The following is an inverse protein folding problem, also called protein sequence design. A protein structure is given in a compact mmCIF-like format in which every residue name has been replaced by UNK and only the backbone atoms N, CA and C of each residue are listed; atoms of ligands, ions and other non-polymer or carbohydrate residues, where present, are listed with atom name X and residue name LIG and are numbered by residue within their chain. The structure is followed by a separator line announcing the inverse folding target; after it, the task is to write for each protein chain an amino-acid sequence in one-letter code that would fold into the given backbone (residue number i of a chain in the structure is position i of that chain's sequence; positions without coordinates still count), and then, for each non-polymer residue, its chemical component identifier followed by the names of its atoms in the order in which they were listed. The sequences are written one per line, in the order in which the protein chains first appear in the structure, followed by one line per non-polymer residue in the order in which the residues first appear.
data_IF_876589196332
#
_entry.id   IF_876589196332
#
_cell.length_a   1.000
_cell.length_b   1.000
_cell.length_c   1.000
_cell.angle_alpha   90.00
_cell.angle_beta   90.00
_cell.angle_gamma   90.00
#
_symmetry.space_group_name_H-M   'P 1'
#
loop_
_entity.id
_entity.type
_entity.pdbx_description
1 polymer ?
#
# COMPACT_ATOMS: atom_id res chain seq x y z
N UNK A 1 10.30 4.66 7.94
CA UNK A 1 9.42 6.09 7.21
C UNK A 1 10.60 7.49 7.18
N UNK A 2 11.21 7.91 5.96
CA UNK A 2 12.14 9.37 5.89
C UNK A 2 11.12 10.09 6.04
N UNK A 3 11.27 11.51 6.70
CA UNK A 3 11.12 12.95 6.59
C UNK A 3 11.76 13.99 6.61
N UNK A 4 11.93 14.44 5.22
CA UNK A 4 12.66 15.53 4.89
C UNK A 4 11.86 17.12 4.94
N UNK A 5 12.56 17.75 5.99
CA UNK A 5 12.14 19.34 6.11
C UNK A 5 12.42 20.03 4.41
N UNK A 6 10.99 20.72 4.16
CA UNK A 6 11.12 21.19 3.21
C UNK A 6 9.91 22.37 3.67
N UNK A 7 10.00 23.15 4.74
CA UNK A 7 9.38 24.24 4.38
C UNK A 7 9.08 24.90 3.97
N UNK A 8 8.05 25.26 3.69
CA UNK A 8 7.37 26.58 2.51
C UNK A 8 7.60 27.86 3.54
N UNK A 9 8.88 28.33 3.62
CA UNK A 9 8.58 29.45 4.10
C UNK A 9 8.60 30.64 2.92
N UNK A 10 8.19 30.92 1.82
CA UNK A 10 8.13 32.13 1.16
C UNK A 10 5.91 31.91 1.16
N UNK A 11 5.64 30.56 1.18
CA UNK A 11 4.43 30.87 1.37
C UNK A 11 3.65 31.66 2.37
N UNK A 12 2.28 32.07 1.93
CA UNK A 12 1.59 32.67 2.49
C UNK A 12 1.28 32.40 3.75
N UNK A 13 0.79 31.14 4.03
CA UNK A 13 0.16 30.24 5.00
C UNK A 13 1.17 30.02 5.93
N UNK A 14 2.50 29.85 6.01
CA UNK A 14 3.95 29.67 6.63
C UNK A 14 3.94 31.27 7.16
N UNK A 15 4.19 32.60 6.89
CA UNK A 15 4.45 33.45 6.94
C UNK A 15 3.25 33.85 7.52
N UNK A 16 1.93 33.66 7.84
CA UNK A 16 0.45 34.09 8.77
C UNK A 16 1.13 33.54 10.05
N UNK A 17 1.86 32.57 10.44
CA UNK A 17 2.55 32.06 11.31
C UNK A 17 1.02 31.59 12.48
N UNK A 18 0.15 31.73 11.84
CA UNK A 18 -0.94 30.87 12.59
C UNK A 18 -0.76 29.73 13.28
N UNK A 19 -1.16 29.27 14.33
CA UNK A 19 -1.31 28.16 15.05
C UNK A 19 -2.61 27.58 15.00
N UNK A 20 -2.73 26.15 15.17
CA UNK A 20 -3.76 25.01 15.48
C UNK A 20 -3.50 24.10 16.56
N UNK A 21 -4.32 24.11 17.33
CA UNK A 21 -4.29 22.89 18.36
C UNK A 21 -4.98 21.14 17.43
N UNK A 22 -3.61 21.03 17.57
CA UNK A 22 -4.16 19.72 16.47
C UNK A 22 -5.13 18.45 17.29
N UNK A 23 -6.08 18.22 16.41
CA UNK A 23 -7.25 17.37 16.97
C UNK A 23 -7.49 16.10 16.01
N UNK A 24 -6.80 16.55 14.89
CA UNK A 24 -6.76 15.39 14.07
C UNK A 24 -6.06 15.12 12.58
N UNK A 25 -6.29 14.47 11.68
CA UNK A 25 -5.54 13.90 10.66
C UNK A 25 -6.13 14.13 9.33
N UNK A 26 -6.00 15.07 8.06
CA UNK A 26 -6.72 14.76 7.06
C UNK A 26 -6.00 13.91 6.02
N UNK A 27 -6.50 13.56 5.62
CA UNK A 27 -5.66 12.21 4.26
C UNK A 27 -6.08 13.02 2.93
N UNK A 28 -5.49 13.37 2.19
CA UNK A 28 -5.58 13.88 0.74
C UNK A 28 -4.99 12.62 -0.08
N UNK A 29 -5.48 13.57 -1.87
CA UNK A 29 -4.31 12.88 -2.74
C UNK A 29 -4.44 13.88 -3.35
N UNK A 30 -3.38 14.46 -4.03
CA UNK A 30 -2.87 15.23 -5.10
C UNK A 30 -4.09 15.87 -6.18
N UNK A 31 -4.81 15.30 -6.86
CA UNK A 31 -5.57 14.78 -7.61
C UNK A 31 -4.89 15.46 -9.45
N UNK A 32 -4.07 15.39 -9.55
CA UNK A 32 -3.47 15.60 -11.01
C UNK A 32 -2.35 13.86 -10.63
N UNK A 33 -1.73 13.66 -11.39
CA UNK A 33 -0.68 12.59 -12.16
C UNK A 33 0.54 13.38 -11.89
N UNK A 34 1.13 13.12 -10.91
CA UNK A 34 2.27 14.18 -10.41
C UNK A 34 2.82 12.85 -9.16
N UNK A 35 3.93 11.94 -9.54
CA UNK A 35 4.41 11.39 -8.53
C UNK A 35 4.98 11.99 -7.55
N UNK A 36 6.18 13.27 -8.16
CA UNK A 36 7.31 13.79 -7.28
C UNK A 36 6.40 14.80 -6.47
N UNK A 37 7.06 14.55 -4.95
CA UNK A 37 6.15 15.73 -4.10
C UNK A 37 7.42 17.06 -4.29
N UNK A 38 8.47 16.69 -4.15
CA UNK A 38 9.05 18.09 -4.93
C UNK A 38 9.14 18.83 -5.85
N UNK A 39 8.08 18.51 -6.77
CA UNK A 39 7.65 19.56 -7.62
C UNK A 39 6.58 20.51 -6.92
N UNK A 40 5.86 19.99 -6.05
CA UNK A 40 4.48 20.04 -5.33
C UNK A 40 5.50 21.52 -4.24
N UNK A 41 6.63 20.95 -3.75
CA UNK A 41 7.49 21.67 -2.62
C UNK A 41 8.00 22.96 -3.35
N UNK A 42 8.72 23.01 -4.46
CA UNK A 42 9.40 24.29 -5.89
C UNK A 42 7.83 25.09 -5.99
N UNK A 43 6.83 24.59 -6.14
CA UNK A 43 5.81 25.72 -7.34
C UNK A 43 5.18 25.95 -5.44
N UNK A 44 5.08 25.42 -4.66
CA UNK A 44 4.31 26.16 -3.61
C UNK A 44 5.13 26.68 -2.42
N UNK A 45 6.28 26.40 -2.23
CA UNK A 45 7.18 27.65 -1.74
C UNK A 45 7.20 29.24 -2.94
N UNK A 46 6.02 30.09 -2.77
CA UNK A 46 6.07 31.21 -3.50
C UNK A 46 5.47 32.01 -2.60
N UNK A 47 5.59 33.22 -3.13
CA UNK A 47 4.86 34.22 -2.73
C UNK A 47 3.38 34.36 -2.50
N UNK A 48 3.18 34.17 -4.35
CA UNK A 48 2.26 33.97 -5.11
C UNK A 48 1.42 33.11 -4.97
N UNK A 49 1.75 31.91 -4.55
CA UNK A 49 1.22 30.58 -4.32
C UNK A 49 0.07 30.85 -2.84
N UNK A 50 -1.02 31.72 -3.15
CA UNK A 50 -1.91 32.18 -2.13
C UNK A 50 -3.32 31.05 -1.95
N UNK A 51 -3.23 29.80 -2.51
CA UNK A 51 -4.65 29.09 -2.90
C UNK A 51 -4.44 27.77 -1.70
N UNK A 52 -3.10 27.52 -1.22
CA UNK A 52 -3.63 25.95 -0.85
C UNK A 52 -1.95 25.76 0.19
N UNK A 53 -2.04 25.24 1.27
CA UNK A 53 -0.98 24.82 2.35
C UNK A 53 -1.45 23.28 2.97
N UNK A 54 -0.29 22.54 2.78
CA UNK A 54 -0.98 21.59 3.29
C UNK A 54 0.32 21.10 3.91
N UNK A 55 0.61 20.38 5.15
CA UNK A 55 2.03 20.25 5.88
C UNK A 55 2.68 18.81 5.54
N UNK A 56 2.40 18.01 4.82
CA UNK A 56 3.51 17.39 3.98
C UNK A 56 3.14 17.12 2.41
N UNK A 57 3.77 16.14 1.83
CA UNK A 57 3.17 15.81 0.50
C UNK A 57 4.32 13.98 0.93
N UNK A 58 3.85 12.98 0.35
CA UNK A 58 3.96 11.45 0.13
C UNK A 58 4.52 11.80 -1.15
N UNK A 59 5.83 11.32 -1.28
CA UNK A 59 6.68 11.09 -2.61
C UNK A 59 5.76 9.76 -3.56
N UNK A 60 5.52 9.70 -4.61
CA UNK A 60 4.79 8.53 -5.08
C UNK A 60 6.34 7.57 -5.62
N UNK A 61 7.37 8.00 -5.98
CA UNK A 61 8.23 7.03 -6.59
C UNK A 61 9.16 6.82 -5.62
N UNK A 62 9.20 7.37 -4.26
CA UNK A 62 10.32 7.20 -3.35
C UNK A 62 9.62 6.69 -1.85
N UNK A 63 8.19 7.10 -1.48
CA UNK A 63 7.51 7.07 -0.49
C UNK A 63 8.19 7.71 0.64
N UNK A 64 8.88 8.79 0.22
CA UNK A 64 9.68 10.09 1.21
C UNK A 64 8.44 11.04 1.45
N UNK A 65 8.47 11.56 2.55
CA UNK A 65 7.72 12.67 3.52
C UNK A 65 8.69 13.74 2.76
N UNK A 66 7.82 14.99 2.52
CA UNK A 66 8.59 16.23 2.54
C UNK A 66 7.57 17.15 3.51
N UNK A 67 7.90 17.20 4.95
CA UNK A 67 7.55 18.45 5.07
C UNK A 67 7.12 19.66 5.23
N UNK A 68 6.03 19.92 5.06
CA UNK A 68 6.21 21.60 4.11
C UNK A 68 5.43 22.43 5.39
N UNK A 69 5.13 21.84 6.42
CA UNK A 69 4.38 23.21 7.66
C UNK A 69 4.95 22.87 9.08
N UNK A 70 5.62 23.54 9.45
CA UNK A 70 5.52 22.80 11.19
C UNK A 70 3.86 22.36 11.50
N UNK A 71 3.73 20.81 12.25
CA UNK A 71 3.13 20.39 12.08
C UNK A 71 1.40 21.10 13.16
N UNK A 72 1.89 21.71 13.98
CA UNK A 72 1.11 22.75 14.57
C UNK A 72 0.48 24.04 14.02
N UNK A 73 1.57 24.32 12.81
CA UNK A 73 0.45 25.38 11.87
C UNK A 73 -1.09 24.96 10.96
N UNK A 74 -1.44 26.62 10.73
CA UNK A 74 -2.71 26.38 10.07
C UNK A 74 -2.55 26.20 8.61
N UNK A 75 -3.17 24.98 8.59
CA UNK A 75 -2.97 24.91 6.49
C UNK A 75 -3.81 25.55 6.19
N UNK A 76 -4.01 25.49 4.60
CA UNK A 76 -5.09 25.88 4.07
C UNK A 76 -5.33 24.32 2.94
N UNK A 77 -5.86 23.53 3.43
CA UNK A 77 -6.01 22.03 2.97
C UNK A 77 -7.11 21.08 2.53
N UNK A 78 -8.01 21.37 3.49
CA UNK A 78 -9.20 20.90 3.21
C UNK A 78 -10.61 22.28 3.00
N UNK A 79 -10.28 23.29 3.07
CA UNK A 79 -11.15 24.48 2.21
C UNK A 79 -12.25 24.71 3.12
N UNK A 80 -12.19 24.26 4.91
CA UNK A 80 -13.30 24.69 5.70
C UNK A 80 -12.23 24.50 6.87
N UNK A 81 -13.22 24.46 8.49
CA UNK A 81 -13.10 24.61 9.61
C UNK A 81 -11.61 23.08 9.89
N UNK A 82 -11.66 22.44 9.26
CA UNK A 82 -10.64 21.49 9.46
C UNK A 82 -9.26 21.80 9.34
N UNK A 83 -9.39 22.99 8.90
CA UNK A 83 -7.91 23.98 8.48
C UNK A 83 -7.28 24.28 10.16
N UNK A 84 -8.22 24.60 10.94
CA UNK A 84 -8.16 24.93 12.31
C UNK A 84 -7.85 24.08 13.30
N UNK A 85 -8.05 22.65 12.79
CA UNK A 85 -7.40 21.45 13.82
C UNK A 85 -6.76 20.43 12.97
N UNK A 86 -6.69 19.77 12.17
CA UNK A 86 -6.26 18.81 11.45
C UNK A 86 -5.07 19.18 10.49
N UNK A 87 -4.18 18.37 10.48
CA UNK A 87 -2.78 18.03 10.20
C UNK A 87 -3.01 17.86 8.31
N UNK A 88 -2.92 18.06 7.21
CA UNK A 88 -3.39 18.06 6.01
C UNK A 88 -2.02 17.46 5.32
N UNK A 89 -2.13 16.10 4.84
CA UNK A 89 -1.24 15.41 4.20
C UNK A 89 -1.97 14.83 2.78
N UNK A 90 -0.80 15.22 1.95
CA UNK A 90 -1.36 14.71 0.34
C UNK A 90 -0.18 13.47 -0.02
N UNK A 91 -1.09 12.60 -0.52
CA UNK A 91 -0.53 11.32 -1.12
C UNK A 91 0.10 12.11 -2.69
N UNK A 92 1.08 11.79 -3.35
CA UNK A 92 1.62 11.76 -4.80
C UNK A 92 0.93 11.10 -5.46
N UNK A 93 0.66 10.70 -6.89
CA UNK A 93 -0.11 10.26 -7.46
C UNK A 93 0.47 9.61 -8.80
N UNK A 94 -0.03 8.69 -9.41
CA UNK A 94 0.67 8.03 -10.30
C UNK A 94 0.77 8.58 -11.80
N UNK A 95 1.89 8.94 -12.47
CA UNK A 95 1.76 9.70 -13.58
C UNK A 95 1.52 8.82 -14.95
N UNK A 96 0.80 7.42 -15.02
CA UNK A 96 0.02 6.85 -15.58
C UNK A 96 -1.44 7.43 -15.59
N UNK A 97 -1.65 7.84 -14.88
CA UNK A 97 -3.34 8.13 -15.00
C UNK A 97 -3.33 9.51 -15.63
N UNK A 98 -4.76 9.76 -15.98
CA UNK A 98 -4.93 11.14 -17.01
C UNK A 98 -6.63 11.11 -16.61
N UNK A 99 -6.97 12.06 -15.42
CA UNK A 99 -8.08 12.73 -15.29
C UNK A 99 -8.99 13.04 -16.49
N UNK A 100 -10.33 12.56 -16.46
CA UNK A 100 -11.45 13.08 -17.46
C UNK A 100 -12.67 13.11 -17.24
N UNK A 101 -12.41 14.30 -16.22
CA UNK A 101 -13.40 14.66 -15.00
C UNK A 101 -13.84 14.61 -13.67
N UNK A 102 -14.24 15.61 -13.21
CA UNK A 102 -13.55 15.33 -11.51
C UNK A 102 -12.82 14.59 -10.45
N UNK A 103 -13.52 13.55 -10.28
CA UNK A 103 -12.21 12.36 -9.34
C UNK A 103 -12.12 10.92 -10.46
N UNK A 104 -12.81 11.14 -11.82
CA UNK A 104 -12.90 10.29 -12.99
C UNK A 104 -11.64 9.94 -13.55
N UNK A 105 -10.44 8.82 -13.61
CA UNK A 105 -9.51 9.35 -14.32
C UNK A 105 -9.44 7.58 -15.45
N UNK A 106 -8.61 7.62 -16.63
CA UNK A 106 -8.17 6.47 -16.94
C UNK A 106 -6.91 6.34 -16.95
N UNK A 107 -6.32 5.15 -16.76
CA UNK A 107 -4.78 4.54 -16.70
C UNK A 107 -4.27 3.60 -17.46
N UNK A 108 -2.94 4.33 -17.67
CA UNK A 108 -2.15 3.59 -19.48
C UNK A 108 -1.88 2.34 -18.55
N UNK A 109 -1.30 2.26 -17.48
CA UNK A 109 -0.40 1.05 -16.80
C UNK A 109 -1.01 1.03 -15.29
N UNK A 110 -2.04 0.10 -14.81
CA UNK A 110 -2.57 0.48 -13.75
C UNK A 110 -1.90 -1.13 -12.50
N UNK A 111 -0.91 -2.12 -13.20
CA UNK A 111 0.15 -2.04 -12.39
C UNK A 111 1.06 -0.94 -11.48
N UNK A 112 1.51 -0.27 -12.65
CA UNK A 112 2.61 0.61 -12.29
C UNK A 112 1.60 1.89 -11.22
N UNK A 113 0.67 2.45 -11.33
CA UNK A 113 -0.26 3.39 -10.86
C UNK A 113 -0.66 2.20 -9.26
N UNK A 114 -1.25 1.09 -9.17
CA UNK A 114 -1.38 0.60 -7.93
C UNK A 114 0.15 0.32 -7.25
N UNK A 115 0.96 0.19 -7.69
CA UNK A 115 2.16 0.61 -6.98
C UNK A 115 2.74 1.48 -6.61
N UNK A 116 2.83 2.56 -7.24
CA UNK A 116 2.56 4.14 -6.27
C UNK A 116 1.98 4.69 -5.27
N UNK A 117 0.55 3.89 -5.26
CA UNK A 117 -0.62 4.10 -4.38
C UNK A 117 -0.78 3.73 -3.16
N UNK A 118 -0.04 1.80 -3.46
CA UNK A 118 0.23 1.47 -2.44
C UNK A 118 1.63 2.24 -1.42
N UNK A 119 2.90 2.25 -2.22
CA UNK A 119 3.69 2.89 -1.51
C UNK A 119 3.44 4.45 -0.83
N UNK A 120 2.35 5.37 -1.38
CA UNK A 120 1.92 6.45 -0.84
C UNK A 120 1.05 6.00 0.44
N UNK A 121 0.14 4.79 0.64
CA UNK A 121 -0.56 4.59 1.78
C UNK A 121 0.15 4.09 2.59
N UNK A 122 1.13 3.19 2.23
CA UNK A 122 1.74 2.70 3.59
C UNK A 122 2.49 3.68 4.00
N UNK A 123 3.26 4.65 3.32
CA UNK A 123 4.14 5.99 3.98
C UNK A 123 2.92 6.35 4.89
N UNK A 124 1.48 6.81 4.25
CA UNK A 124 0.49 7.58 5.05
C UNK A 124 0.35 7.08 6.34
N UNK A 125 0.34 5.23 6.72
CA UNK A 125 0.24 5.08 7.72
C UNK A 125 1.32 5.11 8.70
N UNK A 126 2.07 5.10 8.15
CA UNK A 126 3.63 5.21 9.17
C UNK A 126 3.42 6.88 9.29
N UNK A 127 3.13 7.77 8.96
CA UNK A 127 3.30 9.10 8.85
C UNK A 127 2.13 9.56 10.25
N UNK A 128 0.69 8.62 9.85
CA UNK A 128 -0.23 9.31 11.09
C UNK A 128 -0.08 8.52 11.78
N UNK A 129 0.58 7.42 12.52
CA UNK A 129 0.96 6.73 13.24
C UNK A 129 1.79 7.45 14.52
N UNK A 130 2.50 7.66 13.38
CA UNK A 130 3.68 9.02 14.15
C UNK A 130 3.30 10.00 14.68
N UNK A 131 2.26 10.84 13.98
CA UNK A 131 1.54 11.89 14.23
C UNK A 131 0.31 11.82 15.27
N UNK A 132 -0.49 10.50 15.33
CA UNK A 132 -1.69 10.20 16.12
C UNK A 132 -0.30 10.04 17.94
N UNK A 133 0.79 9.55 17.81
CA UNK A 133 1.46 9.09 18.60
C UNK A 133 2.38 10.98 19.58
N UNK A 134 2.68 11.52 18.68
CA UNK A 134 2.91 13.04 18.59
C UNK A 134 1.82 13.79 19.42
N UNK A 135 1.24 13.81 19.26
CA UNK A 135 0.00 14.72 19.56
C UNK A 135 -1.14 14.04 20.24
N UNK A 136 -0.94 12.98 20.74
CA UNK A 136 -1.60 11.86 21.58
C UNK A 136 -3.01 11.53 20.90
N UNK A 137 -3.26 11.41 19.89
CA UNK A 137 -4.54 11.21 19.15
C UNK A 137 -4.96 9.99 19.09
N UNK A 138 -5.69 8.81 19.17
CA UNK A 138 -6.80 8.22 19.04
C UNK A 138 -6.83 7.99 17.33
N UNK A 139 -6.11 7.05 16.50
CA UNK A 139 -6.55 7.05 15.12
C UNK A 139 -7.95 6.49 15.25
N UNK A 140 -9.05 5.50 15.86
CA UNK A 140 -10.01 5.41 16.24
C UNK A 140 -11.34 6.15 16.19
N UNK A 141 -10.82 7.44 16.95
CA UNK A 141 -12.16 7.77 17.29
C UNK A 141 -12.59 8.75 16.39
N UNK A 142 -13.72 8.97 16.76
CA UNK A 142 -14.74 9.51 15.32
C UNK A 142 -14.08 11.01 15.09
N UNK A 143 -14.02 11.46 13.87
CA UNK A 143 -13.52 12.67 13.32
C UNK A 143 -11.74 12.57 13.04
N UNK A 144 -10.82 11.73 13.86
CA UNK A 144 -9.61 12.14 14.28
C UNK A 144 -8.81 11.69 13.00
N UNK A 145 -8.94 10.80 12.35
CA UNK A 145 -8.48 10.73 10.65
C UNK A 145 -9.74 10.57 9.86
N UNK A 146 -9.86 11.56 9.32
CA UNK A 146 -10.90 11.88 8.08
C UNK A 146 -10.03 11.98 6.89
N UNK A 147 -10.63 11.31 5.30
CA UNK A 147 -10.08 11.65 4.59
C UNK A 147 -10.88 13.23 4.02
N UNK A 148 -10.80 14.13 2.64
CA UNK A 148 -11.24 15.14 2.50
C UNK A 148 -12.38 14.78 2.19
N UNK A 149 -13.02 13.60 1.54
CA UNK A 149 -14.73 13.62 1.38
C UNK A 149 -15.14 12.98 2.61
N UNK A 150 -14.54 12.60 3.74
CA UNK A 150 -15.25 12.61 4.78
C UNK A 150 -15.34 13.68 5.52
N UNK A 151 -14.10 14.54 5.57
CA UNK A 151 -14.34 15.76 5.88
C UNK A 151 -15.84 16.62 5.25
N UNK A 152 -15.71 16.69 3.95
CA UNK A 152 -16.76 17.28 3.17
C UNK A 152 -18.79 16.64 3.88
N UNK A 153 -18.33 15.34 3.58
CA UNK A 153 -19.71 14.23 4.66
C UNK A 153 -20.08 15.20 6.29
N UNK A 154 -18.89 15.62 6.73
CA UNK A 154 -19.06 16.25 8.18
C UNK A 154 -19.20 17.99 7.86
N UNK A 155 -19.12 18.32 7.27
CA UNK A 155 -19.19 20.48 7.19
C UNK A 155 -17.76 20.62 7.38
N UNK A 156 -16.74 20.19 7.70
CA UNK A 156 -15.92 20.56 7.87
C UNK A 156 -14.61 20.79 6.69
N UNK A 157 -14.68 20.38 5.31
CA UNK A 157 -14.38 20.21 4.16
C UNK A 157 -14.74 20.94 3.09
N UNK A 158 -14.61 21.27 2.45
CA UNK A 158 -14.86 21.70 0.69
C UNK A 158 -15.42 20.14 -0.22
N UNK A 159 -16.06 20.06 -0.86
CA UNK A 159 -16.36 19.03 -1.77
C UNK A 159 -15.26 18.28 -2.98
N UNK A 160 -14.72 17.17 -2.23
CA UNK A 160 -13.50 16.75 -2.90
C UNK A 160 -13.80 15.38 -2.74
N UNK A 161 -13.31 14.11 -4.01
CA UNK A 161 -13.79 12.76 -3.41
C UNK A 161 -12.36 11.97 -2.88
N UNK A 162 -11.11 12.33 -2.68
CA UNK A 162 -9.68 12.43 -2.71
C UNK A 162 -10.19 11.55 -1.10
N UNK A 163 -8.78 11.09 -0.66
CA UNK A 163 -8.42 9.94 -1.19
C UNK A 163 -8.89 8.75 -2.04
N UNK A 164 -10.34 8.28 -1.23
CA UNK A 164 -11.02 7.16 -2.15
C UNK A 164 -10.94 7.08 -3.26
N UNK A 165 -11.49 8.02 -3.85
CA UNK A 165 -11.97 7.57 -5.71
C UNK A 165 -10.26 7.48 -6.15
N UNK A 166 -9.43 7.80 -5.98
CA UNK A 166 -8.14 6.71 -6.53
C UNK A 166 -8.00 5.21 -6.56
N UNK A 167 -7.98 4.86 -5.15
CA UNK A 167 -8.05 3.76 -4.96
C UNK A 167 -9.32 2.62 -5.12
N UNK A 168 -10.49 3.34 -5.39
CA UNK A 168 -11.60 3.00 -6.04
C UNK A 168 -11.60 2.50 -7.20
N UNK A 169 -10.90 3.30 -7.93
CA UNK A 169 -10.86 2.95 -9.82
C UNK A 169 -9.28 2.54 -10.18
N UNK A 170 -8.39 2.51 -9.08
CA UNK A 170 -7.36 1.45 -8.94
C UNK A 170 -7.58 -0.13 -8.46
N UNK A 171 -8.79 -0.02 -8.08
CA UNK A 171 -9.40 -1.72 -7.82
C UNK A 171 -8.33 -1.97 -6.22
N UNK A 172 -8.11 -0.90 -5.25
CA UNK A 172 -6.98 -1.35 -4.60
C UNK A 172 -7.89 -2.29 -3.41
N UNK A 173 -8.77 -1.78 -2.74
CA UNK A 173 -10.06 -2.65 -1.71
C UNK A 173 -9.40 -1.41 -0.73
N UNK A 174 -8.85 -0.29 -0.70
CA UNK A 174 -8.92 0.34 0.88
C UNK A 174 -9.86 1.09 1.04
N UNK A 175 -10.25 1.44 2.36
CA UNK A 175 -11.19 2.11 2.64
C UNK A 175 -10.27 2.91 4.26
N UNK A 176 -11.26 4.04 3.77
CA UNK A 176 -11.04 4.91 5.63
C UNK A 176 -11.10 4.22 6.98
N UNK A 177 -11.82 3.06 6.64
CA UNK A 177 -11.82 2.21 7.63
C UNK A 177 -10.31 1.26 7.90
N UNK A 178 -10.36 1.23 6.77
CA UNK A 178 -9.03 -0.21 6.75
C UNK A 178 -7.91 0.59 7.17
N UNK A 179 -7.31 1.71 6.83
CA UNK A 179 -6.61 2.93 6.61
C UNK A 179 -6.42 3.40 8.60
N UNK A 180 -7.48 3.66 8.96
CA UNK A 180 -7.71 3.90 10.55
C UNK A 180 -6.87 2.84 11.42
N UNK A 181 -7.58 1.48 10.72
CA UNK A 181 -6.89 0.25 11.71
C UNK A 181 -5.39 -0.13 11.30
N UNK A 182 -4.43 0.05 10.11
CA UNK A 182 -3.61 0.04 10.04
C UNK A 182 -2.95 1.01 10.71
N UNK A 183 -3.26 2.40 10.76
CA UNK A 183 -2.46 3.04 11.63
C UNK A 183 -2.54 3.08 13.13
N UNK A 184 -3.41 2.35 13.59
CA UNK A 184 -3.76 2.17 14.65
C UNK A 184 -2.57 1.04 15.28
N UNK A 185 -2.85 -0.35 13.99
CA UNK A 185 -1.96 -1.56 14.26
C UNK A 185 -0.24 -1.07 14.41
N UNK A 186 0.08 0.01 13.39
CA UNK A 186 1.13 1.08 13.42
C UNK A 186 1.76 1.28 14.93
N UNK A 187 0.92 2.41 15.47
CA UNK A 187 1.21 2.33 16.58
C UNK A 187 1.78 1.65 17.94
N UNK A 188 0.95 0.72 17.97
CA UNK A 188 1.10 -0.53 18.75
C UNK A 188 2.63 -1.60 18.83
N UNK A 189 3.07 -1.24 17.62
CA UNK A 189 4.12 -1.87 17.07
C UNK A 189 5.60 -0.98 17.65
N UNK A 190 6.03 -1.63 18.58
CA UNK A 190 7.83 -1.58 18.87
C UNK A 190 8.44 -1.18 17.23
N UNK A 191 9.06 -0.60 17.02
CA UNK A 191 10.19 -0.60 15.69
C UNK A 191 11.18 -1.83 16.32
N UNK A 192 10.97 -3.05 16.14
CA UNK A 192 11.55 -3.81 14.98
C UNK A 192 11.57 -4.61 14.37
N UNK A 193 11.85 -4.79 13.26
CA UNK A 193 11.89 -5.88 12.18
C UNK A 193 11.42 -7.19 12.92
N UNK A 194 10.40 -7.98 12.25
CA UNK A 194 9.64 -9.12 12.41
C UNK A 194 8.95 -9.09 13.98
N UNK A 195 7.53 -9.14 14.05
CA UNK A 195 6.14 -9.48 14.58
C UNK A 195 5.11 -9.53 14.45
N UNK A 196 4.46 -10.37 14.53
CA UNK A 196 3.12 -10.84 13.79
C UNK A 196 2.21 -9.97 14.18
N UNK A 197 1.55 -9.59 13.30
CA UNK A 197 -0.15 -8.96 13.91
C UNK A 197 -0.94 -9.77 14.10
N UNK A 198 -1.90 -9.60 15.11
CA UNK A 198 -3.30 -10.61 15.87
C UNK A 198 -4.34 -10.91 14.23
N UNK A 199 -4.07 -12.66 14.13
CA UNK A 199 -5.48 -12.81 12.96
C UNK A 199 -6.44 -11.87 12.02
N UNK A 200 -5.78 -11.28 10.85
CA UNK A 200 -6.47 -11.06 10.05
C UNK A 200 -5.38 -11.81 8.91
N UNK A 201 -5.62 -12.55 7.78
CA UNK A 201 -5.18 -13.36 7.06
C UNK A 201 -4.12 -12.21 6.31
N UNK A 202 -2.95 -12.01 6.31
CA UNK A 202 -2.11 -11.38 5.70
C UNK A 202 -2.11 -11.42 4.39
N UNK A 203 -2.42 -10.48 3.85
CA UNK A 203 -3.19 -10.79 1.90
C UNK A 203 -1.88 -10.85 1.67
N UNK A 204 -1.38 -12.66 1.60
CA UNK A 204 -0.08 -12.63 0.65
C UNK A 204 -0.30 -12.57 -0.32
N UNK A 205 0.71 -11.63 -1.01
CA UNK A 205 0.46 -11.65 -2.39
C UNK A 205 1.19 -11.98 -3.77
N UNK A 206 0.54 -13.33 -4.20
CA UNK A 206 1.20 -14.14 -5.14
C UNK A 206 1.67 -13.59 -6.39
N UNK A 207 2.99 -13.11 -6.78
CA UNK A 207 3.34 -12.45 -7.73
C UNK A 207 4.26 -14.00 -8.84
N UNK A 208 3.52 -13.98 -10.26
CA UNK A 208 3.88 -14.69 -11.04
C UNK A 208 5.49 -14.26 -11.94
N UNK A 209 6.55 -14.51 -11.65
CA UNK A 209 8.04 -13.97 -11.72
C UNK A 209 8.22 -14.62 -13.21
N UNK A 210 8.41 -14.43 -13.95
CA UNK A 210 9.55 -15.12 -15.17
C UNK A 210 11.12 -14.85 -15.03
N UNK A 211 11.61 -14.39 -14.42
CA UNK A 211 13.38 -13.70 -13.95
C UNK A 211 13.38 -12.46 -13.09
N UNK A 212 14.72 -13.11 -12.92
CA UNK A 212 15.12 -11.90 -12.16
C UNK A 212 16.70 -11.51 -12.58
N UNK A 213 17.26 -10.30 -13.01
CA UNK A 213 18.17 -10.30 -13.57
C UNK A 213 19.30 -8.85 -12.40
N UNK A 214 20.04 -8.94 -12.29
CA UNK A 214 21.22 -7.71 -11.83
C UNK A 214 21.17 -7.00 -13.33
N UNK A 215 21.27 -7.26 -14.55
CA UNK A 215 21.43 -5.96 -15.55
C UNK A 215 20.17 -6.00 -16.45
N UNK A 216 19.78 -4.27 -16.00
CA UNK A 216 18.35 -3.63 -16.47
C UNK A 216 18.00 -4.43 -17.80
N UNK A 217 19.79 -4.48 -18.69
CA UNK A 217 19.00 -4.97 -20.26
C UNK A 217 18.31 -6.53 -20.20
N UNK A 218 19.24 -7.02 -19.55
CA UNK A 218 17.94 -8.39 -19.92
C UNK A 218 17.26 -8.56 -19.67
N UNK A 219 16.38 -7.86 -18.14
CA UNK A 219 15.08 -8.11 -17.73
C UNK A 219 14.40 -7.00 -18.89
N UNK A 220 14.59 -5.91 -19.80
CA UNK A 220 14.08 -5.69 -21.05
C UNK A 220 14.06 -6.51 -21.86
N UNK A 221 14.58 -7.17 -22.15
CA UNK A 221 14.95 -8.34 -23.09
C UNK A 221 13.88 -9.62 -23.11
N UNK A 222 14.09 -9.82 -21.38
CA UNK A 222 12.83 -11.12 -21.07
C UNK A 222 11.38 -10.60 -21.48
N UNK A 223 11.21 -9.39 -20.72
CA UNK A 223 9.68 -8.52 -20.90
C UNK A 223 9.23 -8.26 -21.89
N UNK A 224 10.41 -8.06 -23.38
CA UNK A 224 10.11 -7.96 -24.71
C UNK A 224 9.65 -9.07 -24.65
N UNK A 225 10.31 -10.28 -24.79
CA UNK A 225 9.78 -12.06 -24.99
C UNK A 225 8.48 -12.42 -24.70
N UNK A 226 8.21 -11.69 -22.99
CA UNK A 226 6.91 -12.22 -22.35
C UNK A 226 5.98 -11.27 -23.09
N UNK A 227 5.75 -10.30 -23.28
CA UNK A 227 4.96 -9.56 -24.09
C UNK A 227 4.80 -9.59 -25.30
N UNK A 228 5.31 -10.12 -26.17
CA UNK A 228 5.17 -10.81 -27.49
C UNK A 228 4.39 -12.35 -27.25
N UNK A 229 4.33 -12.84 -26.56
CA UNK A 229 3.73 -14.36 -26.41
C UNK A 229 2.62 -13.76 -25.43
N UNK A 230 2.19 -12.65 -25.91
CA UNK A 230 0.52 -12.31 -25.43
C UNK A 230 0.34 -12.21 -23.81
N UNK A 231 1.85 -11.66 -22.79
CA UNK A 231 1.27 -11.48 -21.66
C UNK A 231 1.89 -10.16 -21.59
N UNK A 232 0.74 -8.88 -22.70
CA UNK A 232 0.78 -7.82 -22.69
C UNK A 232 0.68 -6.72 -21.20
N UNK A 233 0.16 -7.47 -19.79
CA UNK A 233 0.99 -6.94 -19.04
C UNK A 233 1.79 -6.89 -17.69
N UNK A 234 2.73 -7.69 -18.44
CA UNK A 234 4.44 -8.12 -18.07
C UNK A 234 5.04 -6.29 -17.59
N UNK A 235 5.60 -7.12 -16.72
CA UNK A 235 6.69 -5.42 -16.00
C UNK A 235 7.40 -5.59 -15.38
N UNK A 236 8.60 -4.91 -15.30
CA UNK A 236 9.58 -5.10 -14.37
C UNK A 236 9.47 -4.67 -13.35
N UNK A 237 9.82 -5.13 -12.38
CA UNK A 237 10.11 -4.23 -10.99
C UNK A 237 11.12 -4.43 -10.15
N UNK A 238 11.60 -3.23 -9.92
CA UNK A 238 13.08 -2.76 -9.29
C UNK A 238 13.03 -3.13 -8.20
N UNK A 239 13.72 -3.89 -7.26
CA UNK A 239 14.35 -4.17 -6.01
C UNK A 239 15.29 -4.14 -5.39
N UNK A 240 15.55 -4.65 -4.35
CA UNK A 240 17.19 -4.28 -4.04
C UNK A 240 17.99 -2.85 -3.94
N UNK A 241 17.40 -1.83 -3.96
CA UNK A 241 18.05 -0.50 -3.83
C UNK A 241 18.75 -0.61 -5.34
N UNK A 242 18.04 -1.00 -6.72
CA UNK A 242 17.87 -1.00 -7.86
C UNK A 242 19.03 -2.10 -8.38
N UNK A 243 19.44 -2.94 -7.72
CA UNK A 243 20.29 -3.87 -8.02
C UNK A 243 19.45 -5.02 -8.43
N UNK A 244 18.41 -5.42 -8.74
CA UNK A 244 17.57 -6.39 -8.78
C UNK A 244 16.55 -6.07 -10.06
N UNK A 245 16.36 -6.69 -10.98
CA UNK A 245 15.22 -6.38 -11.79
C UNK A 245 14.30 -7.31 -11.94
N UNK A 246 13.09 -7.51 -11.45
CA UNK A 246 12.53 -8.64 -11.67
C UNK A 246 11.10 -8.47 -12.75
N UNK A 247 11.12 -9.78 -13.49
CA UNK A 247 9.89 -9.48 -14.24
C UNK A 247 9.02 -10.15 -14.36
N UNK A 248 7.75 -9.57 -14.30
CA UNK A 248 6.23 -9.88 -13.53
C UNK A 248 5.21 -10.09 -14.50
N UNK A 249 4.40 -11.24 -14.35
CA UNK A 249 3.13 -11.56 -15.48
C UNK A 249 1.90 -11.03 -14.70
N UNK A 250 1.39 -10.59 -13.20
CA UNK A 250 0.93 -10.32 -12.56
C UNK A 250 1.26 -10.96 -10.96
N UNK A 251 0.05 -10.20 -10.08
CA UNK A 251 0.10 -10.38 -8.94
C UNK A 251 -1.48 -10.64 -8.45
N UNK A 252 -1.55 -11.42 -7.09
CA UNK A 252 -3.07 -11.85 -6.50
C UNK A 252 -3.42 -12.46 -5.65
N UNK A 253 -4.31 -11.57 -5.26
CA UNK A 253 -4.40 -12.14 -3.74
C UNK A 253 -4.95 -13.31 -3.68
N UNK A 254 -5.48 -14.31 -4.00
CA UNK A 254 -5.49 -15.27 -4.41
C UNK A 254 -5.00 -16.26 -4.73
N UNK A 255 -3.95 -17.07 -4.35
CA UNK A 255 -3.05 -18.23 -4.83
C UNK A 255 -3.69 -19.23 -6.28
N UNK A 256 -4.50 -19.53 -5.60
CA UNK A 256 -5.35 -20.20 -7.43
C UNK A 256 -5.30 -19.65 -8.56
N UNK A 257 -5.60 -18.11 -8.21
CA UNK A 257 -5.35 -17.41 -9.41
C UNK A 257 -3.98 -16.80 -9.69
N UNK A 258 -3.17 -16.75 -8.92
CA UNK A 258 -1.39 -17.10 -9.65
C UNK A 258 -1.51 -18.33 -10.21
N UNK A 259 -1.29 -19.37 -9.88
CA UNK A 259 -0.93 -20.60 -10.23
C UNK A 259 -2.36 -21.05 -11.75
N UNK A 260 -2.75 -20.44 -11.59
CA UNK A 260 -3.50 -20.53 -12.95
C UNK A 260 -3.13 -19.51 -14.18
N UNK A 261 -2.19 -18.81 -13.55
CA UNK A 261 -1.30 -17.49 -14.62
C UNK A 261 -0.42 -18.01 -14.89
N UNK A 262 0.46 -18.74 -13.81
CA UNK A 262 1.83 -19.60 -14.06
C UNK A 262 1.71 -20.45 -15.10
N UNK A 263 0.45 -21.68 -14.77
CA UNK A 263 0.52 -22.64 -15.69
C UNK A 263 0.33 -21.98 -17.27
N UNK A 264 -0.36 -21.05 -17.58
CA UNK A 264 -0.54 -20.82 -18.78
C UNK A 264 0.80 -19.72 -19.46
N UNK A 265 1.99 -19.30 -18.52
CA UNK A 265 3.39 -18.90 -18.89
C UNK A 265 3.90 -20.18 -19.34
N UNK A 266 4.07 -21.04 -18.36
CA UNK A 266 4.69 -22.11 -18.65
C UNK A 266 4.23 -23.05 -19.89
N UNK A 267 2.79 -22.66 -20.20
CA UNK A 267 2.55 -23.68 -21.66
C UNK A 267 3.08 -22.79 -22.69
N UNK A 268 3.33 -21.36 -22.29
CA UNK A 268 3.90 -20.67 -23.45
C UNK A 268 5.35 -20.69 -23.43
N UNK A 269 6.22 -21.88 -22.92
CA UNK A 269 7.08 -22.33 -22.98
C UNK A 269 8.28 -21.59 -21.66
N UNK A 270 7.96 -20.26 -21.05
CA UNK A 270 8.76 -20.27 -20.30
C UNK A 270 8.78 -20.60 -18.90
N UNK A 271 10.24 -20.15 -17.51
CA UNK A 271 10.11 -21.05 -16.98
C UNK A 271 9.81 -19.78 -15.77
N UNK A 272 8.51 -20.08 -15.28
CA UNK A 272 8.44 -18.96 -14.29
C UNK A 272 7.92 -19.46 -12.28
N UNK A 273 7.63 -18.70 -11.45
CA UNK A 273 8.00 -19.20 -10.32
C UNK A 273 6.10 -18.08 -9.83
N UNK A 274 5.88 -19.18 -8.50
CA UNK A 274 4.91 -17.54 -7.75
C UNK A 274 5.78 -17.60 -6.58
N UNK A 275 6.18 -16.14 -6.85
CA UNK A 275 6.55 -15.42 -5.49
C UNK A 275 5.60 -14.53 -4.39
N UNK A 276 6.10 -14.59 -3.21
CA UNK A 276 5.15 -13.68 -2.39
C UNK A 276 6.08 -12.40 -2.37
N UNK A 277 5.60 -11.05 -1.11
CA UNK A 277 5.72 -10.53 -1.47
C UNK A 277 7.30 -9.69 -1.07
N UNK A 278 7.94 -10.71 -0.08
CA UNK A 278 9.03 -11.05 0.86
C UNK A 278 10.16 -11.68 -0.76
N UNK A 279 9.83 -12.18 -1.89
CA UNK A 279 10.73 -12.82 -2.71
C UNK A 279 11.11 -14.24 -2.38
N UNK A 280 10.21 -14.44 -1.50
CA UNK A 280 10.44 -15.90 -1.28
C UNK A 280 9.53 -16.75 -2.31
N UNK A 281 9.73 -18.05 -2.94
CA UNK A 281 8.92 -19.10 -3.30
C UNK A 281 7.92 -19.24 -2.81
N UNK A 282 6.80 -18.76 -2.92
CA UNK A 282 5.49 -19.45 -2.52
C UNK A 282 5.75 -20.71 -2.59
N UNK A 283 5.47 -21.46 -1.75
CA UNK A 283 5.42 -23.11 -1.28
C UNK A 283 4.08 -23.66 -2.02
N UNK A 284 4.07 -24.45 -2.75
CA UNK A 284 2.90 -25.27 -3.39
C UNK A 284 2.65 -25.97 -2.64
N UNK A 285 2.97 -26.06 -1.20
CA UNK A 285 2.95 -27.16 -0.17
C UNK A 285 1.72 -25.90 1.07
N UNK A 286 0.59 -26.44 1.34
CA UNK A 286 0.09 -25.69 2.39
C UNK A 286 0.16 -25.83 3.80
N UNK A 287 0.64 -24.54 4.08
CA UNK A 287 0.51 -24.56 6.04
C UNK A 287 0.49 -25.77 6.33
N UNK A 288 0.67 -25.89 7.43
CA UNK A 288 0.60 -27.05 8.90
C UNK A 288 -0.96 -26.42 9.17
N UNK A 289 -1.02 -25.33 9.83
CA UNK A 289 -2.33 -24.85 9.94
C UNK A 289 -3.53 -25.17 9.10
N UNK A 290 -3.25 -24.51 7.53
CA UNK A 290 -4.44 -25.23 6.87
C UNK A 290 -5.08 -26.75 7.07
N UNK A 291 -3.55 -27.29 6.95
CA UNK A 291 -3.76 -28.74 6.58
C UNK A 291 -4.54 -29.21 8.18
N UNK A 292 -3.97 -28.55 9.39
CA UNK A 292 -5.05 -28.84 10.50
C UNK A 292 -6.60 -28.90 10.34
N UNK A 293 -6.77 -27.32 9.44
CA UNK A 293 -8.02 -27.32 9.85
C UNK A 293 -9.05 -28.16 8.68
N UNK A 294 -8.09 -28.52 7.90
CA UNK A 294 -8.65 -29.83 6.30
C UNK A 294 -8.99 -31.27 6.87
N UNK A 295 -7.70 -31.37 8.34
CA UNK A 295 -7.78 -32.33 9.38
C UNK A 295 -9.28 -32.66 9.90
N UNK A 296 -9.36 -31.56 10.40
CA UNK A 296 -10.96 -30.93 11.33
C UNK A 296 -11.68 -30.97 10.93
N UNK A 297 -12.07 -30.86 9.48
CA UNK A 297 -12.88 -30.88 8.04
C UNK A 297 -13.21 -32.38 7.83
N UNK A 298 -12.28 -33.11 7.89
CA UNK A 298 -12.36 -34.66 7.79
C UNK A 298 -11.79 -34.88 6.37
N UNK A 299 -10.97 -34.21 6.24
CA UNK A 299 -10.40 -34.19 4.15
C UNK A 299 -9.82 -34.67 4.03
N UNK A 300 -8.69 -35.58 5.21
CA UNK A 300 -7.74 -36.55 5.19
C UNK A 300 -8.36 -37.86 5.59
N UNK A 301 -8.91 -38.34 6.05
CA UNK A 301 -9.60 -39.18 6.76
C UNK A 301 -9.27 -39.83 8.07
N UNK A 302 -9.29 -40.55 8.35
CA UNK A 302 -9.05 -41.21 9.95
C UNK A 302 -7.97 -41.71 10.23
N UNK A 303 -7.19 -41.68 11.78
CA UNK A 303 -6.15 -42.85 11.91
C UNK A 303 -5.45 -43.06 11.81
N UNK A 304 -4.92 -44.34 10.99
CA UNK A 304 -3.91 -44.99 10.56
C UNK A 304 -3.44 -44.17 8.66
N UNK A 305 -4.81 -44.08 8.24
CA UNK A 305 -5.18 -43.34 6.52
C UNK A 305 -4.68 -41.88 6.83
N UNK A 306 -5.20 -41.42 7.98
CA UNK A 306 -4.52 -39.58 7.71
C UNK A 306 -3.30 -39.67 7.99
N UNK A 307 -2.80 -40.13 8.78
CA UNK A 307 -1.10 -40.40 8.70
C UNK A 307 -0.23 -40.81 8.06
N UNK A 308 -0.93 -41.74 6.67
CA UNK A 308 -0.53 -42.33 5.30
C UNK A 308 -0.66 -41.33 4.45
N UNK A 309 -1.90 -41.00 4.42
CA UNK A 309 -1.97 -39.46 3.43
C UNK A 309 -1.06 -38.02 3.59
N UNK A 310 -1.00 -37.94 4.66
CA UNK A 310 -0.50 -36.48 5.05
C UNK A 310 0.96 -37.26 4.58
N UNK A 311 1.90 -37.90 5.38
CA UNK A 311 3.03 -38.24 5.21
C UNK A 311 3.46 -38.06 3.39
N UNK A 312 2.45 -39.30 2.51
CA UNK A 312 2.64 -39.20 0.94
C UNK A 312 2.77 -37.69 0.65
N UNK A 313 1.61 -36.64 1.15
CA UNK A 313 1.79 -35.40 0.45
C UNK A 313 2.64 -34.64 0.93
N UNK A 314 3.94 -35.17 1.92
CA UNK A 314 5.04 -34.99 2.16
C UNK A 314 4.67 -33.81 3.47
N UNK A 315 4.08 -33.84 4.77
CA UNK A 315 3.40 -33.47 6.17
C UNK A 315 4.26 -34.14 7.11
N UNK A 316 4.86 -33.32 7.52
CA UNK A 316 4.70 -34.20 9.26
C UNK A 316 3.78 -34.27 10.03
N UNK A 317 3.72 -35.61 10.56
CA UNK A 317 1.70 -36.04 10.64
C UNK A 317 2.10 -35.31 12.39
N UNK A 318 3.15 -35.34 12.65
CA UNK A 318 3.41 -34.78 14.34
C UNK A 318 2.98 -33.25 14.64
N UNK A 319 3.05 -32.87 14.03
CA UNK A 319 3.37 -31.27 13.49
C UNK A 319 2.12 -31.05 13.60
N UNK A 320 1.51 -31.42 12.19
CA UNK A 320 0.03 -31.07 11.71
C UNK A 320 -1.10 -31.77 13.04
N UNK A 321 -0.72 -32.96 13.81
CA UNK A 321 -1.62 -33.30 14.63
C UNK A 321 -1.73 -32.24 15.76
N UNK A 322 -0.12 -32.06 16.32
CA UNK A 322 -0.17 -30.76 17.13
C UNK A 322 -0.53 -29.83 17.55
N UNK A 323 -0.96 -29.29 15.95
CA UNK A 323 -1.93 -27.54 15.13
C UNK A 323 -3.40 -28.22 15.76
N UNK A 324 -3.55 -29.47 15.14
CA UNK A 324 -5.05 -29.88 15.38
C UNK A 324 -5.66 -29.50 16.72
N UNK A 325 -4.57 -30.19 17.37
CA UNK A 325 -5.08 -30.20 18.88
C UNK A 325 -4.97 -29.03 19.76
N UNK A 326 -4.08 -28.16 19.41
CA UNK A 326 -4.13 -26.19 19.41
C UNK A 326 -5.36 -25.90 19.20
N UNK A 327 -5.73 -26.47 17.85
CA UNK A 327 -7.32 -25.48 17.08
C UNK A 327 -8.41 -25.98 17.56
N UNK A 328 -8.04 -27.12 18.69
CA UNK A 328 -9.81 -27.70 19.18
C UNK A 328 -9.75 -27.22 20.66
N UNK A 329 -8.53 -26.30 20.89
CA UNK A 329 -8.74 -26.10 22.52
C UNK A 329 -9.53 -24.79 22.31
#
# INVERSE_FOLDING_TARGET
MKIIQSILTKNPCYKAGRKITVKGLMLHSVGCPQPNASVFVKKWNSADHNSACVHAFIDGNTGEVYQTLPWNHRGWHGGGSSNNTHIGVEMCEPACIKYTGGSNFTCSNVPVARAVAQRTYDTAVQLFAHLCKEFNLDPLADGVIVSHKEGHKRGIASNHGDPEHLWNQLGMGYTMDTFRKAVKAAMGGESSGNSPAPDTPEKVLYRVQVGAYSVKKNAENQLAKIKAAGFSDAFIAVVDNGNLYRVQVGAFSVKANAEALLAKVKKAGFTAIVTTLSGKVASTKKSIEEVAREVIKGLWGNGAERKKKLIAAGYDYDAVQKKVNELLK
#
